data_IF_372630836010
#
_entry.id   IF_372630836010
#
_cell.length_a   1.000
_cell.length_b   1.000
_cell.length_c   1.000
_cell.angle_alpha   90.00
_cell.angle_beta   90.00
_cell.angle_gamma   90.00
#
_symmetry.space_group_name_H-M   'P 1'
#
loop_
_entity.id
_entity.type
_entity.pdbx_description
1 polymer ?
#
# COMPACT_ATOMS: atom_id res chain seq x y z
N UNK A 1 19.75 -11.16 -23.36
CA UNK A 1 18.90 -9.74 -22.91
C UNK A 1 19.77 -9.27 -21.76
N UNK A 2 19.35 -7.82 -21.89
CA UNK A 2 20.23 -7.40 -20.69
C UNK A 2 19.93 -7.33 -19.51
N UNK A 3 20.64 -7.73 -18.62
CA UNK A 3 20.09 -8.27 -17.22
C UNK A 3 19.73 -6.97 -16.83
N UNK A 4 18.71 -6.50 -16.54
CA UNK A 4 17.64 -5.57 -15.78
C UNK A 4 18.09 -5.64 -14.41
N UNK A 5 18.87 -4.48 -14.01
CA UNK A 5 19.20 -4.21 -12.42
C UNK A 5 18.00 -3.61 -12.22
N UNK A 6 17.27 -3.90 -11.70
CA UNK A 6 15.54 -3.32 -11.55
C UNK A 6 16.08 -3.10 -9.69
N UNK A 7 16.89 -3.61 -8.69
CA UNK A 7 16.89 -3.90 -7.76
C UNK A 7 15.23 -4.90 -7.17
N UNK A 8 14.90 -4.67 -5.67
CA UNK A 8 13.69 -5.30 -5.89
C UNK A 8 12.22 -4.70 -6.32
N UNK A 9 12.16 -5.92 -6.88
CA UNK A 9 9.89 -5.18 -6.74
C UNK A 9 9.17 -5.04 -5.97
N UNK A 10 8.87 -3.80 -5.77
CA UNK A 10 8.00 -3.08 -4.69
C UNK A 10 6.66 -3.52 -5.11
N UNK A 11 6.24 -3.12 -6.27
CA UNK A 11 4.94 -3.12 -6.58
C UNK A 11 4.91 -3.38 -7.95
N UNK A 12 3.52 -3.86 -7.80
CA UNK A 12 2.67 -4.25 -9.11
C UNK A 12 1.58 -3.88 -9.25
N UNK A 13 1.31 -3.27 -10.72
CA UNK A 13 -0.12 -2.73 -10.96
C UNK A 13 -0.76 -2.95 -12.44
N UNK A 14 -2.04 -3.76 -12.57
CA UNK A 14 -2.09 -3.98 -13.97
C UNK A 14 -2.70 -2.76 -14.84
N UNK A 15 -1.78 -2.34 -15.59
CA UNK A 15 -1.62 -1.36 -16.68
C UNK A 15 -2.83 -1.55 -17.94
N UNK A 16 -2.43 -2.78 -18.84
CA UNK A 16 -3.62 -3.55 -19.76
C UNK A 16 -3.62 -4.76 -19.45
N UNK A 17 -4.66 -5.60 -20.60
CA UNK A 17 -4.60 -7.08 -19.87
C UNK A 17 -3.35 -7.68 -20.18
N UNK A 18 -1.97 -7.18 -21.24
CA UNK A 18 -1.04 -7.63 -21.84
C UNK A 18 0.24 -6.93 -21.06
N UNK A 19 -0.13 -5.92 -20.79
CA UNK A 19 1.01 -4.98 -19.42
C UNK A 19 0.51 -4.86 -18.32
N UNK A 20 1.93 -5.02 -17.38
CA UNK A 20 2.00 -4.45 -15.70
C UNK A 20 3.25 -3.37 -15.63
N UNK A 21 2.74 -2.46 -15.05
CA UNK A 21 3.35 -1.60 -14.32
C UNK A 21 4.72 -2.50 -13.17
N UNK A 22 5.63 -2.01 -13.13
CA UNK A 22 6.13 -2.92 -12.48
C UNK A 22 7.24 -1.86 -11.54
N UNK A 23 6.77 -1.33 -10.28
CA UNK A 23 7.50 -0.53 -9.40
C UNK A 23 8.73 -1.05 -8.70
N UNK A 24 9.74 -0.50 -8.34
CA UNK A 24 11.20 -1.34 -8.48
C UNK A 24 12.02 -0.31 -7.16
N UNK A 25 13.10 -0.79 -6.88
CA UNK A 25 13.89 0.46 -6.26
C UNK A 25 14.96 0.94 -6.92
N UNK A 26 14.74 0.79 -8.40
CA UNK A 26 15.53 1.87 -9.52
C UNK A 26 14.58 2.28 -10.68
N UNK A 27 13.27 2.53 -10.48
CA UNK A 27 12.27 3.34 -11.36
C UNK A 27 11.17 2.71 -11.52
N UNK A 28 10.18 2.88 -12.55
CA UNK A 28 8.86 2.69 -13.04
C UNK A 28 9.36 1.92 -14.41
N UNK A 29 8.60 0.67 -14.36
CA UNK A 29 8.93 -0.36 -15.52
C UNK A 29 7.68 -0.37 -16.62
N UNK A 30 7.78 -0.60 -17.57
CA UNK A 30 6.30 -1.59 -18.50
C UNK A 30 6.92 -2.84 -18.26
N UNK A 31 5.76 -3.92 -18.41
CA UNK A 31 6.07 -5.06 -18.26
C UNK A 31 5.35 -6.14 -19.36
N UNK A 32 5.68 -6.55 -20.77
CA UNK A 32 4.80 -6.81 -21.65
C UNK A 32 5.20 -8.02 -21.34
N UNK A 33 3.45 -8.91 -21.26
CA UNK A 33 3.16 -10.67 -20.98
C UNK A 33 4.16 -11.42 -22.13
N UNK A 34 3.15 -11.12 -23.12
CA UNK A 34 3.69 -11.52 -24.65
C UNK A 34 4.98 -12.09 -24.91
N UNK A 35 5.99 -10.65 -24.99
CA UNK A 35 7.21 -10.20 -25.23
C UNK A 35 8.10 -11.01 -24.30
N UNK A 36 7.70 -10.76 -22.79
CA UNK A 36 8.65 -10.99 -21.71
C UNK A 36 9.58 -9.78 -21.82
N UNK A 37 9.23 -8.65 -22.10
CA UNK A 37 10.10 -7.71 -22.19
C UNK A 37 9.84 -6.63 -21.38
N UNK A 38 11.17 -5.63 -20.86
CA UNK A 38 10.53 -4.36 -20.00
C UNK A 38 11.61 -3.65 -20.74
N UNK A 39 10.39 -2.35 -20.54
CA UNK A 39 10.26 -1.01 -21.29
C UNK A 39 10.38 -0.07 -19.54
N UNK A 40 11.57 0.82 -19.99
CA UNK A 40 11.52 1.82 -18.81
C UNK A 40 10.39 2.79 -18.96
N UNK A 41 9.47 2.71 -17.95
CA UNK A 41 8.58 3.94 -17.71
C UNK A 41 8.74 5.42 -17.51
N UNK A 42 9.57 5.64 -16.60
CA UNK A 42 10.09 7.22 -16.15
C UNK A 42 11.11 7.38 -17.08
N UNK A 43 11.21 8.92 -16.58
CA UNK A 43 12.86 9.42 -16.82
C UNK A 43 13.29 10.50 -16.00
N UNK A 44 14.33 9.65 -15.59
CA UNK A 44 15.39 10.56 -14.48
C UNK A 44 15.60 11.44 -14.93
N UNK A 45 16.14 11.51 -16.18
CA UNK A 45 16.07 13.42 -16.75
C UNK A 45 15.38 14.18 -16.65
N UNK A 46 14.09 13.98 -16.83
CA UNK A 46 13.06 14.90 -17.10
C UNK A 46 12.42 15.23 -15.71
N UNK A 47 13.04 16.31 -15.08
CA UNK A 47 12.15 16.93 -14.27
C UNK A 47 10.58 17.24 -13.37
N UNK A 48 10.45 16.58 -14.54
CA UNK A 48 8.63 16.22 -14.34
C UNK A 48 8.08 14.82 -14.53
N UNK A 49 9.21 14.33 -14.61
CA UNK A 49 8.98 12.48 -14.10
C UNK A 49 8.81 12.67 -12.90
N UNK A 50 8.99 10.82 -12.56
CA UNK A 50 8.72 10.50 -10.88
C UNK A 50 10.16 11.58 -10.02
N UNK A 51 9.50 11.72 -9.04
CA UNK A 51 10.05 12.47 -7.98
C UNK A 51 11.61 11.87 -6.91
N UNK A 52 11.69 10.39 -7.27
CA UNK A 52 12.40 9.31 -7.01
C UNK A 52 12.72 7.91 -7.62
N UNK A 53 13.37 7.22 -7.67
CA UNK A 53 13.46 6.12 -8.41
C UNK A 53 12.78 5.10 -7.66
N UNK A 54 13.17 5.42 -6.26
CA UNK A 54 12.49 4.20 -5.35
C UNK A 54 10.83 3.75 -5.28
N UNK A 55 9.87 3.25 -6.14
CA UNK A 55 8.42 3.10 -5.98
C UNK A 55 8.14 2.17 -4.58
N UNK A 56 7.26 2.62 -3.75
CA UNK A 56 7.18 1.95 -2.46
C UNK A 56 5.68 1.34 -3.11
N UNK A 57 4.88 2.10 -4.13
CA UNK A 57 3.32 1.63 -3.78
C UNK A 57 2.61 2.35 -5.51
N UNK A 58 1.94 1.69 -6.27
CA UNK A 58 1.02 2.58 -6.98
C UNK A 58 -0.37 1.89 -7.07
N UNK A 59 -1.24 3.13 -7.21
CA UNK A 59 -2.75 2.10 -7.43
C UNK A 59 -3.17 3.35 -8.48
N UNK A 60 -4.31 2.40 -9.47
CA UNK A 60 -5.09 3.60 -10.29
C UNK A 60 -6.43 3.99 -9.33
N UNK A 61 -7.04 5.48 -9.03
CA UNK A 61 -7.99 5.93 -8.57
C UNK A 61 -8.99 5.50 -9.37
N UNK A 62 -9.82 5.82 -9.23
CA UNK A 62 -11.83 5.46 -10.06
C UNK A 62 -11.72 6.21 -11.07
N UNK A 63 -10.96 7.67 -11.17
CA UNK A 63 -11.05 8.45 -12.52
C UNK A 63 -10.25 7.79 -13.21
N UNK A 64 -9.22 7.01 -13.43
CA UNK A 64 -7.99 6.21 -14.25
C UNK A 64 -6.98 6.91 -14.01
N UNK A 65 -6.66 7.95 -13.13
CA UNK A 65 -5.52 8.16 -12.52
C UNK A 65 -4.26 7.51 -12.04
N UNK A 66 -3.04 7.66 -12.11
CA UNK A 66 -2.16 6.96 -11.45
C UNK A 66 -1.64 7.63 -10.31
N UNK A 67 -1.60 6.80 -9.07
CA UNK A 67 -1.23 7.59 -8.41
C UNK A 67 0.47 6.36 -7.64
N UNK A 68 1.16 7.15 -7.26
CA UNK A 68 2.82 6.73 -7.56
C UNK A 68 3.51 7.22 -6.22
N UNK A 69 3.91 6.25 -4.72
CA UNK A 69 4.61 6.38 -3.93
C UNK A 69 5.94 6.53 -4.25
N UNK A 70 6.76 7.32 -4.02
CA UNK A 70 7.99 7.37 -3.79
C UNK A 70 9.12 7.43 -2.30
N UNK A 71 10.05 6.48 -2.70
CA UNK A 71 10.67 6.59 -0.71
C UNK A 71 11.02 7.76 -0.62
N UNK A 72 11.68 8.73 -1.01
CA UNK A 72 11.97 9.87 -0.36
C UNK A 72 11.67 11.32 -0.95
N UNK A 73 11.08 11.11 -2.34
CA UNK A 73 9.96 11.77 -3.22
C UNK A 73 8.68 11.93 -3.02
N UNK A 74 7.82 11.49 -2.00
CA UNK A 74 6.55 12.00 -1.86
C UNK A 74 6.20 11.48 -2.55
N UNK A 75 4.33 11.95 -3.15
CA UNK A 75 3.09 11.12 -3.89
C UNK A 75 3.39 11.77 -5.05
N UNK A 76 3.78 11.17 -6.46
CA UNK A 76 3.25 11.44 -7.78
C UNK A 76 2.19 11.13 -8.11
N UNK A 77 1.19 11.84 -8.82
CA UNK A 77 0.01 11.89 -9.50
C UNK A 77 0.25 12.38 -10.74
N UNK A 78 -0.27 11.38 -11.69
CA UNK A 78 -0.32 11.27 -13.09
C UNK A 78 -1.96 11.23 -13.54
N UNK A 79 -2.76 12.30 -13.73
CA UNK A 79 -3.93 12.47 -14.49
C UNK A 79 -3.86 11.71 -16.07
N UNK A 80 -5.13 10.93 -16.09
CA UNK A 80 -5.21 10.64 -17.43
C UNK A 80 -5.13 11.13 -18.44
N UNK A 81 -5.01 12.71 -18.41
CA UNK A 81 -5.33 13.44 -19.56
C UNK A 81 -3.72 14.11 -19.53
N UNK A 82 -3.44 14.30 -19.23
CA UNK A 82 -1.86 15.38 -18.64
C UNK A 82 -0.89 14.15 -19.53
N UNK A 83 -0.72 13.09 -18.84
CA UNK A 83 0.20 12.01 -18.85
C UNK A 83 1.57 12.53 -18.18
N UNK A 84 1.50 13.73 -17.59
CA UNK A 84 2.22 14.30 -16.49
C UNK A 84 2.29 13.97 -14.67
N UNK A 85 3.21 13.48 -14.55
CA UNK A 85 3.20 13.86 -13.06
C UNK A 85 3.06 14.90 -12.46
N UNK A 86 2.25 15.26 -11.23
CA UNK A 86 1.88 16.12 -10.26
C UNK A 86 2.34 15.79 -9.02
N UNK A 87 3.70 16.52 -8.41
CA UNK A 87 4.14 16.29 -7.67
C UNK A 87 3.75 16.76 -5.94
N UNK A 88 3.37 15.86 -4.74
CA UNK A 88 3.56 16.39 -3.81
C UNK A 88 4.56 16.13 -2.73
N UNK A 89 5.52 17.02 -2.56
CA UNK A 89 7.00 17.14 -2.12
C UNK A 89 6.85 16.62 -0.28
N UNK A 90 8.22 16.00 -0.12
CA UNK A 90 7.97 15.91 1.49
C UNK A 90 7.97 16.72 2.39
N UNK A 91 7.70 18.33 1.50
CA UNK A 91 7.87 19.42 3.03
C UNK A 91 6.37 19.98 2.49
N UNK A 92 5.95 19.24 1.49
CA UNK A 92 4.33 19.94 1.36
C UNK A 92 3.63 18.96 2.72
N UNK A 93 3.88 17.62 2.89
CA UNK A 93 3.61 16.51 3.92
C UNK A 93 4.05 16.82 4.94
N UNK A 94 5.01 17.71 5.27
CA UNK A 94 5.84 17.80 6.58
C UNK A 94 5.58 19.75 7.46
N UNK A 95 4.39 20.07 6.22
CA UNK A 95 3.50 21.54 7.04
C UNK A 95 2.51 20.33 7.73
N UNK A 96 3.06 18.94 8.56
CA UNK A 96 2.20 18.19 9.75
C UNK A 96 3.22 17.28 9.99
N UNK A 97 4.34 18.17 10.86
CA UNK A 97 5.53 17.13 11.81
C UNK A 97 6.18 16.07 10.93
N UNK A 98 7.47 16.19 10.44
CA UNK A 98 8.51 15.37 10.40
C UNK A 98 8.49 15.19 8.76
N UNK A 99 9.31 15.93 8.34
CA UNK A 99 10.19 15.76 7.29
C UNK A 99 11.12 14.75 7.16
N UNK A 100 11.09 13.99 6.26
CA UNK A 100 11.36 12.80 5.64
C UNK A 100 10.55 11.55 6.21
N UNK A 101 9.32 11.33 6.37
CA UNK A 101 8.62 10.20 6.35
C UNK A 101 8.61 9.65 5.16
N UNK A 102 8.67 8.27 5.15
CA UNK A 102 8.46 7.27 3.79
C UNK A 102 7.02 7.13 3.55
N UNK A 103 7.02 7.63 2.85
CA UNK A 103 5.52 7.33 2.34
C UNK A 103 5.16 5.63 2.00
N UNK A 104 4.15 5.08 2.26
CA UNK A 104 4.03 3.71 2.52
C UNK A 104 2.63 3.72 1.64
N UNK A 105 1.38 2.90 1.87
CA UNK A 105 0.28 1.96 1.54
C UNK A 105 -0.53 2.96 1.60
N UNK A 106 -1.36 3.17 0.47
CA UNK A 106 -2.14 4.16 0.15
C UNK A 106 -3.57 3.15 -0.44
N UNK A 107 -4.77 3.69 -0.04
CA UNK A 107 -5.95 3.46 -0.62
C UNK A 107 -6.93 4.30 -0.63
N UNK A 108 -7.63 4.41 -1.70
CA UNK A 108 -8.90 5.06 -2.13
C UNK A 108 -9.93 5.10 -1.38
N UNK A 109 -10.95 5.59 -1.13
CA UNK A 109 -12.09 5.74 0.13
C UNK A 109 -13.58 5.92 -0.92
N UNK A 110 -14.50 5.61 -0.79
CA UNK A 110 -16.24 6.09 -1.42
C UNK A 110 -15.95 7.35 -2.65
N UNK A 111 -15.21 8.57 -1.81
CA UNK A 111 -15.50 9.80 -2.23
C UNK A 111 -14.37 10.44 -3.12
N UNK A 112 -13.61 9.62 -3.71
CA UNK A 112 -12.00 9.89 -3.94
C UNK A 112 -11.29 10.11 -3.18
N UNK A 113 -11.00 10.08 -1.99
CA UNK A 113 -10.21 10.48 -1.05
C UNK A 113 -9.50 9.48 -0.97
N UNK A 114 -7.87 9.87 -0.75
CA UNK A 114 -6.83 9.08 -0.34
C UNK A 114 -6.04 9.02 1.60
N UNK A 115 -6.40 7.57 2.08
CA UNK A 115 -5.52 7.32 3.01
C UNK A 115 -4.21 6.80 2.67
N UNK A 116 -3.27 7.04 3.16
CA UNK A 116 -1.67 7.18 3.39
C UNK A 116 -1.30 7.19 4.28
N UNK A 117 -0.66 5.41 4.25
CA UNK A 117 -0.20 5.05 5.79
C UNK A 117 1.77 5.52 5.46
N UNK A 118 1.77 6.08 6.83
CA UNK A 118 3.61 5.85 6.76
C UNK A 118 4.23 5.48 8.13
N UNK A 119 5.47 5.21 7.84
CA UNK A 119 6.71 5.11 9.23
C UNK A 119 5.61 5.73 10.66
N UNK A 120 5.23 7.02 10.42
CA UNK A 120 4.88 7.56 11.55
C UNK A 120 3.32 8.03 12.08
N UNK A 121 2.47 7.03 10.88
CA UNK A 121 1.43 7.01 11.05
C UNK A 121 0.52 7.07 10.02
N UNK A 122 -0.74 7.84 10.27
CA UNK A 122 -2.08 7.87 8.80
C UNK A 122 -2.70 8.86 8.84
N UNK A 123 -2.54 9.27 6.92
CA UNK A 123 -2.66 10.72 7.05
C UNK A 123 -4.13 10.40 5.89
N UNK A 124 -4.90 11.15 5.73
CA UNK A 124 -6.18 11.87 4.68
C UNK A 124 -5.40 12.89 3.57
N UNK A 125 -5.82 12.62 2.59
CA UNK A 125 -5.50 13.36 1.46
C UNK A 125 -7.18 13.60 0.82
N UNK A 126 -7.59 14.65 1.33
CA UNK A 126 -8.91 15.29 -0.11
C UNK A 126 -8.45 15.60 -1.07
N UNK A 127 -8.96 15.05 -2.27
CA UNK A 127 -8.34 15.92 -3.56
C UNK A 127 -9.14 16.40 -4.19
N UNK A 128 -10.10 16.95 -3.66
CA UNK A 128 -10.73 17.82 -4.12
C UNK A 128 -10.19 19.39 -3.47
N UNK A 129 -9.92 19.55 -2.34
CA UNK A 129 -8.79 20.58 -1.93
C UNK A 129 -7.60 20.68 -1.82
N UNK A 130 -7.22 18.83 -1.90
CA UNK A 130 -5.80 19.46 -1.92
C UNK A 130 -5.10 19.05 -1.01
N UNK A 131 -5.74 19.29 0.43
CA UNK A 131 -5.57 19.12 1.45
C UNK A 131 -4.98 17.44 2.35
N UNK A 132 -4.06 18.16 2.79
CA UNK A 132 -3.57 16.46 3.56
C UNK A 132 -3.67 16.68 5.33
N UNK A 133 -4.40 15.78 5.80
CA UNK A 133 -4.54 16.05 7.19
C UNK A 133 -3.93 14.77 8.45
N UNK A 134 -3.35 15.02 9.44
CA UNK A 134 -2.69 13.71 9.85
C UNK A 134 -4.10 13.34 10.50
N UNK A 135 -4.20 11.55 10.53
CA UNK A 135 -5.32 10.64 11.03
C UNK A 135 -4.79 10.20 12.21
N UNK A 136 -5.62 10.75 13.63
CA UNK A 136 -5.25 10.04 15.06
C UNK A 136 -5.99 8.78 15.04
N UNK A 137 -5.21 7.55 14.84
CA UNK A 137 -5.98 6.17 15.17
C UNK A 137 -6.43 6.28 16.28
N UNK A 138 -7.84 6.54 17.12
CA UNK A 138 -8.00 5.94 18.49
C UNK A 138 -8.41 7.58 19.27
N UNK A 139 -7.93 8.68 18.51
CA UNK A 139 -7.88 10.42 19.04
C UNK A 139 -6.75 10.08 19.67
N UNK A 140 -5.51 9.08 19.71
CA UNK A 140 -4.58 9.87 20.70
C UNK A 140 -3.28 10.31 19.92
N UNK A 141 -2.99 11.56 19.77
CA UNK A 141 -1.98 12.35 19.20
C UNK A 141 -0.46 11.32 19.38
N UNK A 142 -0.11 11.38 20.68
CA UNK A 142 1.04 10.74 21.09
C UNK A 142 1.17 9.05 20.31
N UNK A 143 0.12 8.77 19.81
CA UNK A 143 0.51 7.00 19.65
C UNK A 143 0.59 6.78 18.32
N UNK A 144 2.10 6.83 17.23
CA UNK A 144 2.30 6.65 16.36
C UNK A 144 2.76 5.08 15.93
N UNK A 145 2.35 4.78 14.12
CA UNK A 145 2.27 3.58 13.97
C UNK A 145 3.03 3.60 12.22
N UNK A 146 4.02 2.82 12.40
CA UNK A 146 4.37 2.15 11.47
C UNK A 146 3.62 1.49 10.19
N UNK A 147 2.89 1.70 9.54
CA UNK A 147 1.96 1.36 8.68
C UNK A 147 2.31 0.92 7.76
N UNK A 148 2.00 -0.35 7.07
CA UNK A 148 3.11 -1.38 6.04
C UNK A 148 1.89 -1.62 5.06
N UNK A 149 0.80 -1.75 5.66
CA UNK A 149 -0.61 -2.05 4.55
C UNK A 149 -1.73 -1.37 5.14
N UNK A 150 -2.72 -0.73 4.10
CA UNK A 150 -4.05 -0.68 3.91
C UNK A 150 -4.83 -0.98 2.95
N UNK A 151 -6.32 -1.30 3.34
CA UNK A 151 -7.09 -1.57 2.99
C UNK A 151 -8.51 -1.49 3.11
N UNK A 152 -9.00 -1.05 2.20
CA UNK A 152 -10.57 -0.52 2.79
C UNK A 152 -11.70 -1.61 2.36
N UNK A 153 -12.54 -2.33 3.32
CA UNK A 153 -13.68 -3.12 3.00
C UNK A 153 -14.85 -2.54 3.78
N UNK A 154 -16.00 -1.51 2.82
CA UNK A 154 -17.05 -1.21 3.28
C UNK A 154 -16.61 0.47 3.67
N UNK A 155 -16.91 0.16 5.28
CA UNK A 155 -16.89 1.16 5.99
C UNK A 155 -15.31 1.14 6.79
N UNK A 156 -14.71 0.00 7.04
CA UNK A 156 -13.46 -0.35 7.47
C UNK A 156 -12.46 -0.21 6.66
N UNK A 157 -11.02 0.80 7.27
CA UNK A 157 -10.51 0.85 6.87
C UNK A 157 -9.01 -0.44 7.74
N UNK A 158 -8.92 -1.06 7.39
CA UNK A 158 -7.64 -2.16 7.41
C UNK A 158 -6.04 -1.78 7.55
N UNK A 159 -5.63 -1.82 8.57
CA UNK A 159 -4.39 -0.92 8.71
C UNK A 159 -3.23 -1.96 9.31
N UNK A 160 -2.85 -2.28 8.39
CA UNK A 160 -1.17 -3.39 8.80
C UNK A 160 -0.29 -2.52 9.30
N UNK A 161 0.16 -3.40 10.37
CA UNK A 161 1.59 -2.53 10.73
C UNK A 161 2.90 -2.78 11.07
N UNK A 162 4.12 -2.20 11.43
CA UNK A 162 5.20 -2.86 11.79
C UNK A 162 5.14 -3.43 13.16
N UNK A 163 4.91 -5.02 13.73
CA UNK A 163 5.47 -5.15 15.27
C UNK A 163 3.75 -5.22 15.88
N UNK A 164 2.60 -4.08 15.67
CA UNK A 164 2.02 -3.95 16.39
C UNK A 164 0.58 -4.70 15.85
N UNK A 165 0.27 -5.70 14.65
CA UNK A 165 -0.78 -6.46 13.79
C UNK A 165 -1.40 -5.57 13.24
N UNK A 166 -3.09 -5.66 13.03
CA UNK A 166 -3.68 -5.04 12.71
C UNK A 166 -4.81 -4.01 13.20
N UNK A 167 -4.96 -3.06 12.98
CA UNK A 167 -6.21 -2.27 13.25
C UNK A 167 -7.19 -2.16 12.66
N UNK A 168 -8.24 -2.61 12.84
CA UNK A 168 -9.92 -2.17 11.44
C UNK A 168 -10.27 -0.78 12.29
N UNK A 169 -10.67 0.13 11.81
CA UNK A 169 -10.99 1.66 11.74
C UNK A 169 -12.20 1.32 10.97
N UNK A 170 -13.69 1.38 12.28
CA UNK A 170 -14.63 1.90 12.07
C UNK A 170 -14.73 3.19 11.02
N UNK A 171 -14.80 4.01 10.15
CA UNK A 171 -14.98 5.15 9.71
C UNK A 171 -16.08 5.78 9.67
N UNK A 172 -17.20 5.41 10.02
CA UNK A 172 -18.21 5.76 10.51
C UNK A 172 -18.12 6.08 12.18
N UNK A 173 -18.10 4.99 12.95
CA UNK A 173 -18.14 5.32 13.64
C UNK A 173 -17.04 5.77 15.25
N UNK A 174 -15.93 5.21 14.19
CA UNK A 174 -14.45 5.84 15.04
C UNK A 174 -13.67 4.71 16.12
N UNK A 175 -14.79 3.87 15.79
CA UNK A 175 -14.38 1.99 16.53
C UNK A 175 -13.43 1.54 16.21
N UNK A 176 -12.29 1.18 16.72
CA UNK A 176 -11.81 0.36 16.42
C UNK A 176 -11.12 -1.03 17.19
N UNK A 177 -10.97 -2.21 16.22
CA UNK A 177 -10.97 -3.32 16.48
C UNK A 177 -9.02 -4.11 16.39
N UNK A 178 -8.79 -4.37 17.45
CA UNK A 178 -7.04 -5.12 17.19
C UNK A 178 -7.31 -6.31 17.11
N UNK A 179 -6.13 -6.64 16.31
CA UNK A 179 -6.11 -8.73 16.16
C UNK A 179 -4.37 -8.26 16.03
N UNK A 180 -3.53 -8.82 16.95
CA UNK A 180 -2.56 -9.47 17.52
C UNK A 180 -2.38 -10.95 17.39
N UNK A 181 -0.73 -10.89 17.06
CA UNK A 181 -0.44 -12.36 16.94
C UNK A 181 -0.23 -12.98 18.27
N UNK A 182 -0.80 -14.15 18.96
CA UNK A 182 -0.05 -14.25 20.46
C UNK A 182 0.40 -15.90 20.59
N UNK A 183 1.80 -16.07 20.69
CA UNK A 183 2.62 -17.02 20.69
C UNK A 183 1.50 -18.49 21.50
N UNK A 184 1.26 -19.58 20.69
CA UNK A 184 0.36 -20.78 21.34
C UNK A 184 -0.89 -20.29 21.19
N UNK A 185 -1.81 -19.33 21.09
CA UNK A 185 -2.85 -19.08 21.30
C UNK A 185 -3.23 -19.18 19.19
N UNK A 186 -4.27 -20.74 19.54
CA UNK A 186 -4.34 -20.73 17.49
C UNK A 186 -5.12 -19.41 17.25
N UNK A 187 -5.61 -19.57 16.18
CA UNK A 187 -6.36 -18.71 14.82
C UNK A 187 -5.92 -17.79 15.10
N UNK A 188 -4.82 -16.69 15.42
CA UNK A 188 -4.36 -15.53 15.60
C UNK A 188 -3.87 -15.01 14.22
N UNK A 189 -3.18 -14.11 13.45
CA UNK A 189 -2.51 -13.63 12.73
C UNK A 189 -0.89 -14.37 12.80
N UNK A 190 -0.61 -14.58 11.66
CA UNK A 190 0.98 -15.51 11.63
C UNK A 190 2.48 -14.64 11.93
N UNK A 191 1.78 -13.07 11.94
CA UNK A 191 3.28 -12.39 12.93
C UNK A 191 2.29 -11.06 13.39
N UNK A 192 2.46 -9.84 14.02
CA UNK A 192 2.09 -8.67 14.39
C UNK A 192 2.61 -7.85 13.10
N UNK A 193 3.97 -8.18 11.88
CA UNK A 193 4.75 -7.47 11.34
C UNK A 193 3.32 -7.60 10.04
N UNK A 194 3.06 -6.65 9.62
CA UNK A 194 1.64 -7.11 8.99
C UNK A 194 2.15 -6.30 6.95
N UNK A 195 2.54 -7.14 6.09
CA UNK A 195 3.02 -6.82 5.26
C UNK A 195 2.50 -5.75 4.08
N UNK A 196 1.38 -7.18 3.69
CA UNK A 196 0.49 -7.06 2.92
C UNK A 196 -1.14 -7.22 3.48
N UNK A 197 -2.43 -7.08 2.74
CA UNK A 197 -4.01 -7.13 2.44
C UNK A 197 -4.38 -7.16 1.57
N UNK A 198 -4.89 -8.29 1.44
CA UNK A 198 -5.72 -8.00 -0.19
C UNK A 198 -6.82 -8.80 0.21
N UNK A 199 -8.20 -8.36 0.00
CA UNK A 199 -9.22 -8.52 -0.53
C UNK A 199 -9.80 -9.78 -2.01
N UNK A 200 -9.92 -10.80 -2.08
CA UNK A 200 -10.69 -11.10 -3.20
C UNK A 200 -11.81 -10.75 -3.48
N UNK A 201 -12.24 -11.31 -5.09
CA UNK A 201 -13.18 -11.36 -5.67
C UNK A 201 -14.20 -11.84 -5.03
N UNK A 202 -14.10 -12.64 -4.10
CA UNK A 202 -15.11 -13.30 -3.20
C UNK A 202 -15.23 -12.63 -2.01
N UNK A 203 -14.84 -11.59 -1.56
CA UNK A 203 -15.09 -11.22 -0.72
C UNK A 203 -13.59 -11.76 0.49
N UNK A 204 -13.06 -12.62 -0.16
CA UNK A 204 -12.15 -13.41 1.43
C UNK A 204 -10.89 -12.27 1.70
N UNK A 205 -10.60 -11.91 2.63
CA UNK A 205 -9.79 -11.08 3.44
C UNK A 205 -8.26 -12.16 3.93
N UNK A 206 -7.48 -11.94 3.11
CA UNK A 206 -6.12 -12.33 3.10
C UNK A 206 -5.12 -11.26 3.48
N UNK A 207 -3.80 -11.83 4.01
CA UNK A 207 -3.01 -10.86 5.17
C UNK A 207 -1.77 -11.46 5.28
N UNK A 208 -0.83 -11.02 4.47
CA UNK A 208 0.29 -11.48 5.07
C UNK A 208 0.93 -10.73 5.60
N UNK A 209 2.21 -11.81 6.23
CA UNK A 209 3.04 -10.86 7.12
C UNK A 209 4.49 -11.50 6.92
N UNK A 210 4.98 -11.42 8.13
CA UNK A 210 6.95 -11.78 7.85
C UNK A 210 6.61 -13.44 8.45
N UNK A 211 5.81 -14.03 8.80
CA UNK A 211 6.14 -15.26 9.08
C UNK A 211 4.88 -16.10 9.10
N UNK A 212 4.29 -15.56 7.27
CA UNK A 212 3.37 -16.05 6.33
C UNK A 212 2.15 -15.64 6.30
N UNK A 213 1.58 -16.22 4.98
CA UNK A 213 -0.05 -16.06 5.10
C UNK A 213 -1.38 -16.55 5.62
N UNK A 214 -2.09 -15.54 6.42
CA UNK A 214 -3.19 -16.05 6.95
C UNK A 214 -4.70 -15.46 6.19
N UNK A 215 -5.90 -16.09 6.30
CA UNK A 215 -7.22 -15.48 5.98
C UNK A 215 -8.00 -15.27 7.31
N UNK A 216 -8.64 -14.34 6.79
CA UNK A 216 -9.50 -13.58 8.21
C UNK A 216 -11.21 -14.80 7.37
N UNK A 217 -11.56 -15.02 8.53
CA UNK A 217 -12.65 -15.63 9.09
C UNK A 217 -13.63 -15.17 9.32
N UNK A 218 -14.57 -14.54 9.01
CA UNK A 218 -15.50 -13.29 9.11
C UNK A 218 -16.58 -14.04 10.45
N UNK A 219 -17.10 -15.27 10.59
CA UNK A 219 -18.06 -15.92 11.12
C UNK A 219 -17.74 -16.12 12.38
N UNK A 220 -16.09 -17.01 12.79
CA UNK A 220 -15.61 -16.81 13.86
C UNK A 220 -14.66 -15.18 14.44
N UNK A 221 -14.86 -14.56 13.39
CA UNK A 221 -14.22 -12.77 13.97
C UNK A 221 -12.19 -13.28 14.24
N UNK A 222 -12.02 -14.71 13.42
CA UNK A 222 -10.37 -15.05 13.75
C UNK A 222 -9.26 -15.58 12.77
N UNK A 223 -8.36 -15.83 12.38
CA UNK A 223 -7.42 -15.92 11.52
C UNK A 223 -7.05 -17.54 10.84
N UNK A 224 -7.21 -18.04 9.66
CA UNK A 224 -6.89 -19.46 9.59
C UNK A 224 -5.31 -19.38 8.54
N UNK A 225 -4.32 -19.91 9.68
CA UNK A 225 -2.41 -19.86 8.57
C UNK A 225 -2.84 -21.10 7.66
N UNK A 226 -2.68 -20.11 6.12
CA UNK A 226 -2.44 -20.67 5.32
C UNK A 226 -1.01 -21.92 4.99
N UNK A 227 -0.79 -23.04 5.30
CA UNK A 227 -0.13 -23.84 5.20
C UNK A 227 0.48 -24.63 4.48
N UNK A 228 0.06 -24.34 2.75
CA UNK A 228 -0.32 -24.67 1.65
C UNK A 228 1.20 -24.06 0.92
N UNK A 229 1.57 -22.61 0.96
CA UNK A 229 2.83 -22.19 1.22
C UNK A 229 3.68 -22.81 1.77
N UNK A 230 4.10 -23.36 2.74
CA UNK A 230 5.42 -23.59 3.64
C UNK A 230 4.76 -22.59 4.82
N UNK A 231 6.01 -22.80 5.62
CA UNK A 231 5.77 -22.30 7.46
C UNK A 231 6.73 -21.68 7.32
N UNK A 232 7.07 -20.19 8.06
CA UNK A 232 7.55 -18.79 8.18
C UNK A 232 8.59 -18.34 6.79
N UNK A 233 7.66 -18.36 6.23
CA UNK A 233 8.14 -17.42 4.90
C UNK A 233 7.28 -15.86 4.89
N UNK A 234 7.99 -15.19 4.69
CA UNK A 234 7.44 -13.34 4.41
C UNK A 234 6.55 -13.65 3.11
N UNK A 235 5.37 -12.56 2.98
CA UNK A 235 4.87 -12.69 2.20
C UNK A 235 4.54 -11.16 2.00
N UNK A 236 5.18 -10.77 1.22
CA UNK A 236 5.27 -9.17 0.87
C UNK A 236 4.10 -8.38 0.06
N UNK A 237 3.50 -9.31 -0.91
CA UNK A 237 2.71 -8.75 -1.69
C UNK A 237 1.44 -9.88 -2.16
N UNK A 238 0.25 -9.60 -2.04
CA UNK A 238 -0.81 -10.72 -2.88
C UNK A 238 -1.53 -10.01 -3.69
N UNK A 239 -1.54 -10.70 -4.46
CA UNK A 239 -1.97 -10.53 -6.32
C UNK A 239 -3.34 -11.30 -6.96
N UNK A 240 -4.74 -11.34 -7.09
CA UNK A 240 -5.27 -12.46 -7.81
C UNK A 240 -5.39 -11.89 -9.35
N UNK A 241 -4.68 -13.24 -9.83
CA UNK A 241 -4.82 -13.46 -11.26
C UNK A 241 -6.75 -13.23 -12.01
N UNK A 242 -6.63 -13.02 -13.20
CA UNK A 242 -7.85 -12.69 -13.81
C UNK A 242 -8.37 -14.49 -14.59
#
# INVERSE_FOLDING_TARGET
APSLNFGAVRSLLKYTENELLVGTDNGLYLFNRESKTFLRADNPADPRSLSDQTINGMMWDAEGALWVLTNLGGINYMSKQTKRFDYYSPAYLSGIAGAGEVAGPFCENKDGNIWIGTQSGLYFFNTVTRELSEYHIGGVKSQKYDIRSLMLDGDCLWIGTYAEGIRVLNLRTGSIKEYTHSRGIPNTICSNDVLCMYKDRKGEIFVGTSWGLCRYNPDADNFMTITSIGSMISVGDIYEDM
#
